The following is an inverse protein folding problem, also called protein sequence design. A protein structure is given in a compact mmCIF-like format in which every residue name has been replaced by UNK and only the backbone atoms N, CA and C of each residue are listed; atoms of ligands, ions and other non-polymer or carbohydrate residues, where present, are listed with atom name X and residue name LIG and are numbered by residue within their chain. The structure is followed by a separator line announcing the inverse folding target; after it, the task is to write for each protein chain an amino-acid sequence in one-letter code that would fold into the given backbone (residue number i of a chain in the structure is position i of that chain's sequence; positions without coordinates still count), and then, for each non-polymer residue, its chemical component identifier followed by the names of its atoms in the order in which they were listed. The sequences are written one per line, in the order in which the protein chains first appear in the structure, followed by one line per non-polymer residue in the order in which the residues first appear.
data_IF_567700067313
#
_entry.id   IF_567700067313
#
_cell.length_a   1.000
_cell.length_b   1.000
_cell.length_c   1.000
_cell.angle_alpha   90.00
_cell.angle_beta   90.00
_cell.angle_gamma   90.00
#
_symmetry.space_group_name_H-M   'P 1'
#
loop_
_entity.id
_entity.type
_entity.pdbx_description
1 polymer ?
#
# COMPACT_ATOMS: atom_id res chain seq x y z
N UNK A 1 -27.37 22.96 -30.80
CA UNK A 1 -28.15 21.38 -30.15
C UNK A 1 -29.51 21.66 -31.50
N UNK A 2 -30.35 22.27 -31.43
CA UNK A 2 -31.66 22.41 -31.90
C UNK A 2 -31.22 22.33 -33.52
N UNK A 3 -30.68 23.30 -34.01
CA UNK A 3 -30.35 23.42 -35.57
C UNK A 3 -29.47 22.36 -36.10
N UNK A 4 -28.50 21.52 -35.05
CA UNK A 4 -27.70 20.28 -35.48
C UNK A 4 -28.85 19.09 -35.76
N UNK A 5 -29.82 18.91 -34.81
CA UNK A 5 -30.69 18.15 -35.54
C UNK A 5 -31.95 18.32 -36.13
N UNK A 6 -32.08 19.53 -36.52
CA UNK A 6 -32.81 20.02 -37.72
C UNK A 6 -32.43 19.44 -38.98
N UNK A 7 -30.38 19.90 -39.10
CA UNK A 7 -29.86 19.52 -39.98
C UNK A 7 -29.77 18.00 -40.48
N UNK A 8 -29.91 16.85 -39.24
CA UNK A 8 -29.56 15.78 -39.30
C UNK A 8 -31.33 14.97 -40.05
N UNK A 9 -32.28 15.51 -39.39
CA UNK A 9 -33.44 15.34 -39.91
C UNK A 9 -34.14 15.56 -41.17
N UNK A 10 -33.45 16.76 -41.89
CA UNK A 10 -33.85 17.01 -43.34
C UNK A 10 -34.22 15.62 -44.33
N UNK A 11 -35.48 15.08 -44.99
CA UNK A 11 -34.97 14.45 -45.85
C UNK A 11 -34.35 14.43 -46.66
N UNK A 12 -33.57 12.78 -46.80
CA UNK A 12 -32.84 13.02 -48.09
C UNK A 12 -32.71 13.37 -49.19
N UNK A 13 -32.17 14.70 -50.52
CA UNK A 13 -32.32 14.36 -51.63
C UNK A 13 -33.00 13.23 -52.76
N UNK A 14 -33.97 13.40 -53.82
CA UNK A 14 -34.12 12.50 -54.58
C UNK A 14 -33.10 11.95 -55.31
N UNK A 15 -33.05 10.38 -54.62
CA UNK A 15 -32.22 9.51 -55.35
C UNK A 15 -31.05 8.60 -54.07
N UNK A 16 -31.19 9.32 -53.19
CA UNK A 16 -30.69 8.51 -51.81
C UNK A 16 -31.29 7.81 -50.86
N UNK A 17 -31.27 6.60 -50.93
CA UNK A 17 -32.02 5.59 -50.22
C UNK A 17 -31.93 6.00 -48.48
N UNK A 18 -31.11 6.70 -48.10
CA UNK A 18 -30.71 7.27 -46.47
C UNK A 18 -30.67 8.45 -46.32
N UNK A 19 -31.55 8.72 -45.23
CA UNK A 19 -31.70 10.24 -44.19
C UNK A 19 -30.21 11.04 -44.44
N UNK A 20 -30.18 11.88 -43.95
CA UNK A 20 -28.70 12.58 -43.47
C UNK A 20 -28.21 12.01 -42.48
N UNK A 21 -29.01 11.88 -41.62
CA UNK A 21 -28.66 11.27 -39.92
C UNK A 21 -27.68 9.85 -40.25
N UNK A 22 -28.05 8.94 -40.88
CA UNK A 22 -27.65 7.61 -41.46
C UNK A 22 -25.55 8.18 -41.88
N UNK A 23 -25.39 9.13 -42.71
CA UNK A 23 -24.24 9.01 -42.83
C UNK A 23 -23.47 9.62 -42.15
N UNK A 24 -23.91 10.13 -40.59
CA UNK A 24 -23.31 10.74 -39.59
C UNK A 24 -23.10 9.41 -38.54
N UNK A 25 -23.80 8.04 -38.97
CA UNK A 25 -23.72 6.92 -37.79
C UNK A 25 -22.48 6.40 -37.73
N UNK A 26 -21.55 6.08 -38.71
CA UNK A 26 -20.08 5.78 -38.61
C UNK A 26 -19.31 6.61 -37.75
N UNK A 27 -19.67 7.75 -37.94
CA UNK A 27 -18.78 8.71 -36.80
C UNK A 27 -19.21 8.91 -35.40
N UNK A 28 -20.56 8.58 -35.07
CA UNK A 28 -21.03 8.19 -33.91
C UNK A 28 -21.09 6.66 -33.40
N UNK A 29 -20.46 6.08 -33.93
CA UNK A 29 -20.59 4.86 -33.93
C UNK A 29 -18.75 4.71 -33.41
N UNK A 30 -18.15 5.44 -34.29
CA UNK A 30 -16.90 5.30 -33.80
C UNK A 30 -16.71 5.94 -32.35
N UNK A 31 -17.34 7.31 -32.20
CA UNK A 31 -17.20 7.93 -30.54
C UNK A 31 -17.40 7.70 -29.49
N UNK A 32 -18.89 6.76 -29.56
CA UNK A 32 -19.26 5.69 -29.03
C UNK A 32 -18.47 4.33 -28.30
N UNK A 33 -17.83 4.00 -29.68
CA UNK A 33 -16.66 2.95 -29.03
C UNK A 33 -15.53 3.58 -28.26
N UNK A 34 -15.20 4.65 -28.57
CA UNK A 34 -14.15 5.45 -28.05
C UNK A 34 -14.21 5.50 -26.14
N UNK A 35 -15.37 6.60 -26.66
CA UNK A 35 -16.33 6.21 -25.21
C UNK A 35 -16.27 5.24 -24.26
N UNK A 36 -16.42 4.19 -24.62
CA UNK A 36 -16.86 2.84 -24.21
C UNK A 36 -15.38 2.43 -23.69
N UNK A 37 -14.29 2.31 -24.59
CA UNK A 37 -13.16 2.16 -24.43
C UNK A 37 -12.37 2.78 -23.36
N UNK A 38 -12.66 3.46 -23.32
CA UNK A 38 -12.37 4.67 -22.36
C UNK A 38 -12.48 4.29 -21.06
N UNK A 39 -14.04 4.51 -20.97
CA UNK A 39 -14.78 4.00 -19.55
C UNK A 39 -14.23 2.63 -18.91
N UNK A 40 -14.23 1.51 -19.92
CA UNK A 40 -13.78 0.06 -19.84
C UNK A 40 -12.21 0.15 -19.01
N UNK A 41 -11.63 0.69 -20.03
CA UNK A 41 -10.09 0.69 -19.44
C UNK A 41 -9.87 1.21 -18.15
N UNK A 42 -10.77 2.27 -17.85
CA UNK A 42 -10.92 3.33 -16.18
C UNK A 42 -11.01 2.29 -15.55
N UNK A 43 -12.28 1.76 -15.89
CA UNK A 43 -13.00 0.49 -14.67
C UNK A 43 -12.51 -0.68 -14.44
N UNK A 44 -11.87 -1.35 -15.59
CA UNK A 44 -10.84 -2.24 -15.63
C UNK A 44 -9.57 -2.03 -14.40
N UNK A 45 -8.86 -0.48 -14.84
CA UNK A 45 -7.23 -0.49 -14.10
C UNK A 45 -7.83 0.28 -12.36
N UNK A 46 -9.02 0.84 -12.05
CA UNK A 46 -9.96 1.14 -11.27
C UNK A 46 -9.80 -0.16 -10.29
N UNK A 47 -10.44 -1.47 -10.73
CA UNK A 47 -10.92 -2.81 -10.45
C UNK A 47 -9.36 -3.71 -9.95
N UNK A 48 -8.47 -3.34 -11.00
CA UNK A 48 -7.12 -4.10 -10.93
C UNK A 48 -6.35 -3.58 -10.42
N UNK A 49 -6.43 -2.05 -9.91
CA UNK A 49 -5.21 -1.96 -8.71
C UNK A 49 -5.66 -1.46 -7.87
N UNK A 50 -6.93 -0.39 -7.43
CA UNK A 50 -7.36 -0.76 -6.12
C UNK A 50 -7.86 -1.58 -5.29
N UNK A 51 -8.98 -2.23 -6.07
CA UNK A 51 -9.96 -3.56 -5.21
C UNK A 51 -9.48 -4.83 -4.98
N UNK A 52 -8.71 -4.99 -6.11
CA UNK A 52 -8.06 -6.29 -6.31
C UNK A 52 -6.72 -6.40 -5.38
N UNK A 53 -5.82 -5.31 -5.57
CA UNK A 53 -4.91 -5.74 -5.10
C UNK A 53 -5.09 -4.50 -3.06
N UNK A 54 -6.11 -4.84 -2.86
CA UNK A 54 -6.76 -4.51 -1.48
C UNK A 54 -6.45 -3.25 -0.25
N UNK A 55 -5.96 -2.66 -1.51
CA UNK A 55 -5.67 -0.88 -1.19
C UNK A 55 -7.10 -0.61 -0.14
N UNK A 56 -6.99 -0.10 0.58
CA UNK A 56 -7.76 0.41 1.55
C UNK A 56 -8.74 -0.97 2.76
N UNK A 57 -7.89 -2.03 2.40
CA UNK A 57 -8.44 -3.66 3.36
C UNK A 57 -8.34 -3.06 4.58
N UNK A 58 -9.06 -2.98 5.73
CA UNK A 58 -8.94 -2.50 6.82
C UNK A 58 -9.91 -3.64 7.36
N UNK A 59 -9.92 -5.46 7.81
CA UNK A 59 -10.10 -6.15 8.43
C UNK A 59 -10.55 -5.71 10.33
N UNK A 60 -11.28 -6.50 10.76
CA UNK A 60 -11.71 -6.57 12.04
C UNK A 60 -10.42 -6.97 12.68
N UNK A 61 -9.94 -7.01 13.59
CA UNK A 61 -8.79 -7.19 14.26
C UNK A 61 -9.77 -8.42 15.70
N UNK A 62 -8.89 -9.40 16.45
CA UNK A 62 -9.27 -9.90 17.29
C UNK A 62 -9.27 -9.18 18.50
N UNK A 63 -8.06 -8.73 18.41
CA UNK A 63 -7.72 -7.31 19.90
C UNK A 63 -7.61 -6.10 18.79
N UNK A 64 -8.58 -5.42 19.29
CA UNK A 64 -8.98 -3.73 18.48
C UNK A 64 -7.40 -3.37 19.14
N UNK A 65 -6.32 -3.65 18.41
CA UNK A 65 -5.06 -2.74 18.91
C UNK A 65 -4.80 -1.87 17.99
N UNK A 66 -4.20 -0.79 18.81
CA UNK A 66 -4.33 1.33 18.41
C UNK A 66 -3.23 1.19 17.86
N UNK A 67 -2.70 1.26 16.79
CA UNK A 67 -1.15 1.84 16.99
C UNK A 67 -0.53 3.18 17.06
N UNK A 68 -2.00 3.94 16.92
CA UNK A 68 -1.53 5.69 17.00
C UNK A 68 -1.86 6.30 18.67
N UNK A 69 -1.71 4.89 19.28
CA UNK A 69 -1.66 5.24 21.59
C UNK A 69 -0.22 4.49 21.16
N UNK A 70 0.38 3.70 20.45
CA UNK A 70 1.41 2.81 21.31
C UNK A 70 2.49 2.99 20.32
N UNK A 71 2.48 3.33 19.50
CA UNK A 71 3.58 3.13 18.36
C UNK A 71 4.29 4.93 17.58
N UNK A 72 5.17 4.91 17.55
CA UNK A 72 5.53 5.84 16.66
C UNK A 72 5.87 7.46 17.13
N UNK A 73 6.90 8.26 17.16
CA UNK A 73 7.35 9.80 18.27
C UNK A 73 6.35 10.36 18.76
N UNK A 74 4.69 10.38 17.09
CA UNK A 74 4.22 11.15 18.04
C UNK A 74 3.08 10.70 18.60
N UNK A 75 2.97 9.02 19.35
CA UNK A 75 2.16 8.49 19.91
C UNK A 75 2.10 9.02 21.13
N UNK A 76 1.17 8.29 22.11
CA UNK A 76 1.19 8.84 23.73
C UNK A 76 2.48 8.09 24.21
N UNK A 77 2.99 6.78 23.64
CA UNK A 77 3.55 5.76 24.31
C UNK A 77 5.10 5.66 23.82
N UNK A 78 5.10 6.43 22.81
CA UNK A 78 6.38 6.78 22.00
C UNK A 78 6.90 5.35 21.31
N UNK A 79 6.60 4.39 21.55
CA UNK A 79 7.12 2.83 21.20
C UNK A 79 7.85 3.00 20.30
N UNK A 80 9.06 2.80 19.71
CA UNK A 80 9.90 2.36 18.24
C UNK A 80 9.23 0.51 17.60
N UNK A 81 9.07 0.54 16.49
CA UNK A 81 8.79 -0.59 15.18
C UNK A 81 9.03 -1.73 15.96
N UNK A 82 10.37 -1.61 16.36
CA UNK A 82 11.10 -2.94 16.73
C UNK A 82 10.74 -3.46 18.22
N UNK A 83 10.54 -2.62 18.81
CA UNK A 83 9.65 -3.46 20.34
C UNK A 83 9.08 -4.44 20.11
N UNK A 84 8.09 -3.98 19.21
CA UNK A 84 7.08 -5.39 18.87
C UNK A 84 7.20 -5.91 17.69
N UNK A 85 8.00 -5.49 16.72
CA UNK A 85 8.26 -6.56 15.57
C UNK A 85 9.99 -6.21 15.17
N UNK A 86 10.10 -7.08 16.89
CA UNK A 86 11.95 -7.24 16.31
C UNK A 86 12.56 -8.62 16.01
N UNK A 87 12.11 -8.87 14.62
CA UNK A 87 12.74 -9.46 13.74
C UNK A 87 12.40 -8.80 12.56
N UNK A 88 12.26 -7.67 12.14
CA UNK A 88 11.68 -6.82 10.76
C UNK A 88 13.26 -6.62 10.58
N UNK A 89 13.89 -6.63 11.32
CA UNK A 89 15.69 -5.57 10.44
C UNK A 89 16.82 -7.05 10.71
N UNK A 90 16.22 -8.35 11.11
CA UNK A 90 17.00 -9.47 11.41
C UNK A 90 16.36 -10.36 10.13
N UNK A 91 14.93 -10.85 10.46
CA UNK A 91 14.34 -11.91 9.36
C UNK A 91 13.46 -11.42 7.91
N UNK A 92 13.64 -11.88 6.92
CA UNK A 92 12.49 -12.02 5.99
C UNK A 92 11.13 -11.33 6.28
N UNK A 93 10.74 -11.90 7.56
CA UNK A 93 9.67 -11.54 8.41
C UNK A 93 9.53 -10.78 9.35
N UNK A 94 8.42 -10.00 9.66
CA UNK A 94 8.66 -8.92 10.40
C UNK A 94 8.36 -9.17 11.74
N UNK A 95 7.82 -10.49 12.08
CA UNK A 95 6.68 -10.78 12.88
C UNK A 95 5.11 -10.31 13.11
N UNK A 96 4.31 -11.01 14.00
CA UNK A 96 3.46 -10.23 14.60
C UNK A 96 3.73 -10.28 15.77
N UNK A 97 4.22 -9.61 16.86
CA UNK A 97 4.85 -9.51 17.99
C UNK A 97 3.68 -11.01 19.21
N UNK A 98 4.51 -11.57 19.56
CA UNK A 98 3.87 -12.60 20.33
C UNK A 98 2.74 -11.80 21.51
N UNK A 99 2.37 -13.11 22.38
CA UNK A 99 1.19 -12.37 23.45
C UNK A 99 2.06 -11.58 24.52
N UNK A 100 3.59 -12.46 24.81
CA UNK A 100 3.87 -12.03 25.80
C UNK A 100 4.76 -10.27 25.73
N UNK A 101 4.58 -9.92 24.40
CA UNK A 101 5.15 -8.53 24.05
C UNK A 101 4.27 -7.42 24.57
N UNK A 102 2.32 -7.88 24.56
CA UNK A 102 1.74 -7.26 25.32
C UNK A 102 1.44 -7.55 26.82
N UNK A 103 1.91 -8.65 26.99
CA UNK A 103 1.65 -8.98 28.65
C UNK A 103 2.86 -8.51 29.17
N UNK A 104 3.77 -7.88 28.94
CA UNK A 104 5.08 -6.89 29.86
C UNK A 104 4.73 -5.68 30.13
N UNK A 105 3.47 -5.25 29.42
CA UNK A 105 2.59 -4.24 30.57
C UNK A 105 1.30 -4.32 30.63
N UNK A 106 0.75 -5.15 29.89
CA UNK A 106 -0.66 -4.93 30.24
C UNK A 106 -0.61 -6.53 31.65
N UNK A 107 0.35 -6.93 32.19
CA UNK A 107 0.01 -7.84 33.05
C UNK A 107 -0.30 -7.05 34.61
N UNK A 108 0.22 -5.23 34.32
CA UNK A 108 -0.21 -4.53 35.28
C UNK A 108 -0.97 -3.63 35.15
N UNK A 109 -0.95 -3.00 33.38
CA UNK A 109 -1.73 -1.70 33.17
C UNK A 109 -2.96 -2.28 32.23
N UNK A 110 -3.99 -1.75 32.50
CA UNK A 110 -5.32 -2.21 32.46
C UNK A 110 -5.69 -4.09 32.49
N UNK A 111 -5.21 -4.66 33.22
CA UNK A 111 -4.79 -6.24 33.30
C UNK A 111 -6.48 -6.97 33.11
N UNK A 112 -7.83 -6.14 33.47
CA UNK A 112 -9.07 -6.85 33.70
C UNK A 112 -9.88 -6.14 32.88
N UNK A 113 -9.53 -4.97 31.53
CA UNK A 113 -9.91 -4.53 30.68
C UNK A 113 -10.82 -5.86 30.08
N UNK A 114 -11.94 -5.96 29.75
CA UNK A 114 -12.51 -6.55 28.53
C UNK A 114 -11.88 -6.82 27.01
N UNK A 115 -11.34 -5.59 27.03
CA UNK A 115 -10.56 -5.49 25.41
C UNK A 115 -9.35 -6.67 25.65
N UNK A 116 -8.95 -6.52 27.04
CA UNK A 116 -7.90 -7.41 26.78
C UNK A 116 -8.08 -8.77 27.15
N UNK A 117 -9.34 -9.28 27.28
CA UNK A 117 -9.82 -11.20 27.45
C UNK A 117 -8.90 -12.08 26.73
N UNK A 118 -8.93 -11.64 25.69
CA UNK A 118 -8.12 -12.71 24.56
C UNK A 118 -6.64 -12.51 24.97
N UNK A 119 -6.08 -11.39 25.04
CA UNK A 119 -4.59 -11.54 25.71
C UNK A 119 -4.12 -12.39 26.68
N UNK A 120 -5.27 -11.91 27.82
CA UNK A 120 -4.74 -12.86 29.34
C UNK A 120 -4.98 -14.20 28.72
N UNK A 121 -6.64 -14.75 28.10
CA UNK A 121 -6.39 -16.07 27.73
C UNK A 121 -4.94 -16.54 27.14
N UNK A 122 -4.70 -16.22 26.00
CA UNK A 122 -3.91 -16.73 25.15
C UNK A 122 -2.22 -16.66 26.16
N UNK A 123 -2.16 -15.36 27.18
CA UNK A 123 -1.28 -16.43 28.11
C UNK A 123 -1.35 -17.40 28.72
N UNK A 124 -2.49 -17.14 29.32
CA UNK A 124 -3.14 -18.61 30.33
C UNK A 124 -3.23 -20.10 29.89
N UNK A 125 -3.25 -19.98 28.20
CA UNK A 125 -3.67 -21.13 27.75
C UNK A 125 -2.15 -21.54 26.86
N UNK A 126 -1.29 -20.18 26.18
CA UNK A 126 -0.50 -20.94 25.58
C UNK A 126 -0.91 -20.65 23.89
N UNK A 127 -1.92 -20.75 23.74
CA UNK A 127 -2.72 -20.17 22.46
C UNK A 127 -2.42 -19.24 22.26
N UNK A 128 -1.75 -19.50 20.74
CA UNK A 128 -1.60 -17.75 19.58
C UNK A 128 -2.98 -16.93 19.59
N UNK A 129 -2.53 -15.86 19.69
CA UNK A 129 -4.24 -14.59 18.83
C UNK A 129 -3.99 -14.73 17.54
N UNK A 130 -5.17 -15.09 17.21
CA UNK A 130 -5.55 -15.33 15.29
C UNK A 130 -5.51 -14.12 14.37
N UNK A 131 -4.60 -13.17 14.31
CA UNK A 131 -4.56 -12.16 13.84
C UNK A 131 -5.16 -11.91 12.50
N UNK A 132 -5.70 -11.28 11.78
CA UNK A 132 -5.91 -11.20 10.00
C UNK A 132 -4.96 -10.35 9.47
N UNK A 133 -4.41 -11.45 8.46
CA UNK A 133 -3.10 -10.73 7.82
C UNK A 133 -3.72 -9.78 6.47
N UNK A 134 -3.32 -8.12 6.84
CA UNK A 134 -3.51 -7.19 6.10
C UNK A 134 -2.59 -6.90 5.19
N UNK A 135 -1.29 -7.21 5.13
CA UNK A 135 -0.40 -6.72 4.28
C UNK A 135 0.27 -8.38 3.71
N UNK A 136 0.01 -8.18 2.34
CA UNK A 136 0.30 -9.79 1.69
C UNK A 136 0.44 -9.50 0.42
N UNK A 137 1.97 -10.19 -0.24
CA UNK A 137 3.03 -10.09 -1.10
C UNK A 137 2.19 -11.56 -2.06
N UNK A 138 1.99 -12.50 -3.00
CA UNK A 138 1.70 -13.85 -3.37
C UNK A 138 3.12 -14.27 -3.03
N UNK A 139 2.71 -15.63 -2.79
CA UNK A 139 3.82 -16.89 -2.05
C UNK A 139 4.59 -16.65 -3.05
N UNK A 140 4.81 -17.20 -4.20
CA UNK A 140 6.08 -16.64 -5.33
C UNK A 140 6.45 -15.98 -5.57
N UNK A 141 6.58 -14.72 -4.42
CA UNK A 141 7.63 -12.99 -4.26
C UNK A 141 8.72 -13.42 -3.01
N UNK A 142 9.66 -13.81 -3.89
CA UNK A 142 10.54 -13.09 -2.45
C UNK A 142 10.33 -11.37 -2.19
N UNK A 143 10.14 -11.89 -0.58
CA UNK A 143 10.31 -11.04 -0.34
C UNK A 143 10.86 -10.63 1.54
N UNK A 144 11.85 -9.55 1.64
CA UNK A 144 12.69 -9.56 2.78
C UNK A 144 12.39 -8.37 3.63
N UNK A 145 12.09 -8.03 4.28
CA UNK A 145 11.84 -6.83 5.62
C UNK A 145 13.38 -6.65 5.62
N UNK A 146 14.31 -7.36 6.55
CA UNK A 146 15.59 -7.17 6.40
C UNK A 146 16.47 -6.20 5.77
N UNK A 147 16.68 -7.15 4.72
CA UNK A 147 17.40 -6.49 3.76
C UNK A 147 17.19 -4.73 3.00
N UNK A 148 15.19 -4.86 3.17
CA UNK A 148 15.17 -2.47 3.27
C UNK A 148 15.24 -1.97 4.37
N UNK A 149 14.75 -2.91 5.21
CA UNK A 149 14.79 -1.71 6.81
C UNK A 149 16.37 -1.62 7.01
N UNK A 150 17.46 -1.95 6.58
CA UNK A 150 18.83 -2.49 7.19
C UNK A 150 19.63 -1.36 6.11
N UNK A 151 18.68 -1.12 4.68
CA UNK A 151 19.45 -0.28 3.49
C UNK A 151 18.12 1.02 3.59
N UNK A 152 17.61 1.55 5.03
CA UNK A 152 17.47 2.64 4.86
C UNK A 152 16.01 2.84 4.41
N UNK A 153 15.33 1.59 3.84
CA UNK A 153 13.53 2.13 3.60
C UNK A 153 13.14 2.18 4.53
N UNK A 154 12.16 2.82 4.80
CA UNK A 154 11.34 3.07 5.70
C UNK A 154 9.90 2.35 5.98
N UNK A 155 9.41 2.21 6.88
CA UNK A 155 7.99 1.09 7.09
C UNK A 155 7.27 1.94 6.37
N UNK A 156 7.19 3.59 6.75
CA UNK A 156 6.54 4.17 5.84
C UNK A 156 6.24 4.09 4.24
N UNK A 157 6.88 4.09 3.20
CA UNK A 157 6.95 3.74 2.00
C UNK A 157 5.99 2.25 1.97
N UNK A 158 6.23 1.62 1.85
CA UNK A 158 5.27 0.00 2.25
C UNK A 158 3.69 0.16 3.16
N UNK A 159 3.83 0.81 4.56
CA UNK A 159 2.73 0.40 5.23
C UNK A 159 2.14 2.07 5.13
N UNK A 160 2.40 2.89 5.09
CA UNK A 160 2.04 4.12 5.14
C UNK A 160 2.32 4.88 6.36
N UNK A 161 1.57 5.66 7.17
CA UNK A 161 1.55 6.21 8.42
C UNK A 161 0.76 5.68 9.62
N UNK A 162 1.73 4.32 9.44
CA UNK A 162 0.70 3.14 10.18
C UNK A 162 0.61 3.28 11.49
N UNK A 163 1.43 4.74 12.16
CA UNK A 163 1.85 4.89 13.03
C UNK A 163 0.82 5.96 13.84
N UNK A 164 -0.13 5.99 13.12
CA UNK A 164 -1.30 6.83 12.72
C UNK A 164 -2.75 6.54 12.93
N UNK A 165 -2.55 4.98 12.75
CA UNK A 165 -3.75 4.06 12.31
C UNK A 165 -4.49 3.61 13.58
N UNK A 166 -5.54 3.73 14.36
CA UNK A 166 -6.21 2.98 14.95
C UNK A 166 -6.73 1.72 14.47
N UNK A 167 -7.10 1.27 13.40
CA UNK A 167 -7.53 0.02 12.34
C UNK A 167 -6.02 -0.07 11.70
N UNK A 168 -5.65 -0.70 11.47
CA UNK A 168 -4.55 -1.66 10.44
C UNK A 168 -5.43 -1.33 9.33
N UNK A 169 -5.06 -0.91 8.15
CA UNK A 169 -5.66 -1.23 6.85
C UNK A 169 -4.24 -0.87 5.90
N UNK A 170 -4.22 -1.86 5.04
CA UNK A 170 -3.39 -1.71 3.77
C UNK A 170 -2.98 0.18 2.84
N UNK A 171 -2.34 0.51 2.76
CA UNK A 171 -2.18 1.87 2.82
C UNK A 171 -1.50 1.87 1.12
N UNK A 172 -0.75 0.67 0.37
CA UNK A 172 -0.02 0.91 -0.66
C UNK A 172 -0.21 -0.52 -1.71
N UNK A 173 -0.60 -0.54 -2.76
CA UNK A 173 -0.88 -1.66 -3.44
C UNK A 173 0.15 -2.48 -3.76
N UNK A 174 1.20 -2.38 -3.09
CA UNK A 174 2.42 -3.67 -2.76
C UNK A 174 2.66 -4.46 -4.49
N UNK A 175 2.04 -3.65 -5.73
CA UNK A 175 2.13 -4.42 -6.92
C UNK A 175 3.74 -4.96 -7.18
N UNK A 176 3.94 -5.41 -8.44
CA UNK A 176 5.22 -5.34 -8.94
C UNK A 176 5.58 -4.34 -9.15
N UNK A 177 4.45 -2.99 -10.26
CA UNK A 177 4.92 -1.87 -10.51
C UNK A 177 5.62 -1.02 -9.21
N UNK A 178 4.58 -0.86 -8.20
CA UNK A 178 4.94 -0.35 -7.16
C UNK A 178 6.55 -0.74 -6.07
N UNK A 179 7.11 -2.35 -6.17
CA UNK A 179 8.01 -2.69 -6.40
C UNK A 179 9.53 -2.29 -7.37
N UNK A 180 9.15 -2.33 -8.54
CA UNK A 180 9.71 -1.60 -9.35
C UNK A 180 10.02 0.11 -9.55
N UNK A 181 9.29 0.12 -9.26
CA UNK A 181 9.23 1.69 -8.95
C UNK A 181 10.76 2.29 -8.18
N UNK A 182 10.14 1.69 -6.97
CA UNK A 182 11.49 1.94 -5.65
C UNK A 182 12.77 1.24 -6.59
N UNK A 183 12.85 0.18 -6.52
CA UNK A 183 13.86 -0.82 -7.51
C UNK A 183 15.11 0.03 -8.78
N UNK A 184 14.04 0.59 -9.46
CA UNK A 184 14.89 1.70 -10.36
C UNK A 184 15.29 3.01 -9.93
N UNK A 185 14.33 3.42 -8.70
CA UNK A 185 15.02 4.78 -8.42
C UNK A 185 15.12 4.95 -7.03
N UNK A 186 15.81 3.89 -6.14
CA UNK A 186 16.19 3.52 -5.09
C UNK A 186 16.50 5.02 -4.21
N UNK A 187 17.38 5.98 -5.09
CA UNK A 187 17.67 7.21 -4.11
C UNK A 187 16.56 8.19 -3.80
N UNK A 188 15.41 8.04 -4.67
CA UNK A 188 14.08 8.69 -3.81
C UNK A 188 13.48 8.01 -2.63
N UNK A 189 13.81 7.16 -1.85
CA UNK A 189 13.03 6.35 -0.95
C UNK A 189 14.41 5.93 0.12
N UNK A 190 15.28 6.15 -0.03
CA UNK A 190 16.49 5.77 1.08
C UNK A 190 16.18 6.83 2.09
N UNK A 191 16.65 6.55 3.57
CA UNK A 191 16.90 7.77 4.54
C UNK A 191 17.22 7.15 5.74
N UNK A 192 18.22 7.88 6.14
CA UNK A 192 19.15 7.79 7.30
C UNK A 192 18.46 6.64 7.53
N UNK A 193 19.64 5.35 8.40
CA UNK A 193 18.99 4.10 8.72
C UNK A 193 18.20 4.27 10.56
N UNK A 194 19.17 5.30 11.20
CA UNK A 194 18.29 5.73 12.61
C UNK A 194 16.85 6.39 12.23
N UNK A 195 16.47 7.02 10.75
CA UNK A 195 14.91 7.16 10.81
C UNK A 195 13.99 6.31 10.11
N UNK A 196 14.80 4.97 9.74
CA UNK A 196 13.72 3.89 8.88
C UNK A 196 12.31 3.76 9.83
N UNK A 197 12.53 4.28 11.23
CA UNK A 197 11.03 3.76 12.30
C UNK A 197 10.74 5.35 13.01
N UNK A 198 10.90 6.40 12.08
CA UNK A 198 10.36 8.02 12.15
C UNK A 198 9.52 7.82 10.79
N UNK A 199 8.53 7.54 11.24
CA UNK A 199 7.68 7.98 9.98
C UNK A 199 7.06 8.89 9.87
N UNK A 200 7.23 9.74 10.69
CA UNK A 200 7.30 11.19 10.41
C UNK A 200 8.10 11.98 9.70
N UNK A 201 9.68 11.47 9.53
CA UNK A 201 10.22 12.42 8.84
C UNK A 201 10.60 12.33 7.78
N UNK A 202 10.81 13.49 6.99
CA UNK A 202 10.94 14.05 6.01
C UNK A 202 12.09 14.64 5.85
N UNK A 203 13.04 14.42 4.50
CA UNK A 203 14.31 15.14 3.92
C UNK A 203 13.92 16.85 3.62
N UNK A 204 14.65 18.01 3.73
CA UNK A 204 14.34 19.19 4.10
C UNK A 204 13.58 19.70 2.37
N UNK A 205 13.99 19.01 1.13
CA UNK A 205 13.98 19.14 -0.05
C UNK A 205 13.93 17.97 -0.87
N UNK A 206 13.32 17.93 -2.03
CA UNK A 206 13.06 16.47 -2.92
C UNK A 206 14.67 16.61 -3.41
N UNK A 207 15.29 17.73 -3.18
CA UNK A 207 16.50 17.71 -4.10
C UNK A 207 17.30 17.06 -2.88
N UNK A 208 17.40 17.61 -1.89
CA UNK A 208 18.43 17.43 -0.54
C UNK A 208 17.97 15.36 -0.36
N UNK A 209 16.53 14.95 -1.05
CA UNK A 209 16.29 13.93 -0.55
C UNK A 209 17.20 12.85 -1.57
N UNK A 210 16.89 12.82 -2.91
CA UNK A 210 17.76 12.66 -4.05
C UNK A 210 19.23 12.59 -3.91
N UNK A 211 19.79 13.72 -3.42
CA UNK A 211 21.37 14.05 -3.09
C UNK A 211 21.70 12.76 -1.77
N UNK A 212 21.62 12.90 -0.59
CA UNK A 212 21.52 11.68 0.10
C UNK A 212 21.09 10.44 -0.11
N UNK A 213 20.15 10.12 -0.56
CA UNK A 213 19.76 8.91 -0.98
C UNK A 213 20.72 8.36 -2.36
N UNK A 214 21.32 9.25 -3.26
CA UNK A 214 22.42 8.62 -3.60
C UNK A 214 23.90 8.51 -2.87
N UNK A 215 23.56 9.61 -2.47
CA UNK A 215 24.93 8.96 -0.98
C UNK A 215 24.69 7.68 -0.97
N UNK A 216 23.72 7.51 0.24
CA UNK A 216 23.66 5.74 0.47
C UNK A 216 23.52 4.60 -0.51
N UNK A 217 23.08 4.99 -1.85
CA UNK A 217 23.17 3.93 -2.82
C UNK A 217 24.25 3.71 -2.81
N UNK A 218 25.43 4.72 -3.16
CA UNK A 218 26.58 4.53 -3.04
C UNK A 218 27.77 3.68 -2.21
N UNK A 219 27.06 4.02 -0.70
CA UNK A 219 27.88 4.43 0.56
C UNK A 219 27.67 2.35 0.88
N UNK A 220 26.55 1.98 0.39
CA UNK A 220 25.83 1.25 1.14
C UNK A 220 25.32 -0.08 0.07
N UNK A 221 25.94 0.37 -0.92
CA UNK A 221 26.07 -0.36 -2.34
C UNK A 221 24.60 -0.95 -2.51
N UNK A 222 23.73 -0.17 -2.40
CA UNK A 222 22.80 -0.46 -2.75
C UNK A 222 22.42 -0.94 -4.09
N UNK A 223 21.72 -2.10 -4.28
CA UNK A 223 21.73 -2.30 -6.08
C UNK A 223 20.55 -3.62 -6.28
N UNK A 224 19.10 -2.81 -6.50
CA UNK A 224 18.20 -3.73 -6.22
C UNK A 224 17.76 -4.63 -7.14
N UNK A 225 16.76 -5.85 -7.37
CA UNK A 225 17.49 -6.64 -8.66
C UNK A 225 15.74 -5.95 -9.11
N UNK A 226 16.09 -5.96 -10.47
CA UNK A 226 14.91 -5.86 -10.97
C UNK A 226 15.08 -6.46 -12.45
N UNK A 227 15.10 -8.39 -12.14
CA UNK A 227 15.37 -9.26 -12.88
C UNK A 227 13.56 -10.22 -12.60
N UNK A 228 13.66 -10.81 -13.32
CA UNK A 228 11.73 -11.55 -12.79
C UNK A 228 12.89 -12.68 -11.98
N UNK A 229 13.51 -13.10 -11.92
CA UNK A 229 14.31 -14.38 -11.33
C UNK A 229 14.81 -14.01 -9.80
N UNK A 230 14.94 -12.66 -9.56
CA UNK A 230 15.52 -11.68 -8.55
C UNK A 230 14.23 -11.63 -7.69
N UNK A 231 12.76 -11.56 -8.24
CA UNK A 231 11.88 -11.24 -7.01
C UNK A 231 11.00 -12.55 -7.22
N UNK A 232 10.31 -13.41 -8.56
CA UNK A 232 9.67 -14.60 -8.64
C UNK A 232 10.83 -15.73 -8.06
N UNK A 233 10.03 -16.59 -7.85
CA UNK A 233 10.32 -17.95 -7.50
C UNK A 233 9.23 -19.01 -8.88
#
# INVERSE_FOLDING_TARGET
MRKLLEFLNRPAPRGNFFARAVNAAPFQILVCLLITGVVVAAAVNEYATNKYLNVGYTPDQPVAFDHSFHAGPDSVLGLDCRYCHNFVDKSSHSNVPTTNTCWNCHSQVKSDSPALALVKKSMETGEAIRWVKVHKVPDYVYFNHAVHVNRGVSCVECHGRIDQQVVVGQQKSLNMSFCLDCHRNPEQFLRPVDKVTDLAYKAASPAAQTKDGTKFVHDWKVNPPQSCSGCHR
#
